data_IF_714437928154
#
_entry.id   IF_714437928154
#
_cell.length_a   1.000
_cell.length_b   1.000
_cell.length_c   1.000
_cell.angle_alpha   90.00
_cell.angle_beta   90.00
_cell.angle_gamma   90.00
#
_symmetry.space_group_name_H-M   'P 1'
#
loop_
_entity.id
_entity.type
_entity.pdbx_description
1 polymer ?
2 branched ?
3 non-polymer ?
4 non-polymer ?
5 non-polymer ?
#
# COMPACT_ATOMS: atom_id res chain seq x y z
N UNK A 2 -24.94 15.78 -11.65
CA UNK A 2 -25.10 16.30 -10.26
C UNK A 2 -25.32 15.31 -9.10
N UNK A 3 -24.43 14.35 -8.94
CA UNK A 3 -24.58 13.29 -7.95
C UNK A 3 -24.27 13.70 -6.50
N UNK A 4 -23.33 14.62 -6.26
CA UNK A 4 -23.01 14.94 -4.87
C UNK A 4 -23.10 16.38 -4.39
N UNK A 5 -22.46 16.71 -3.26
CA UNK A 5 -22.41 18.08 -2.74
C UNK A 5 -20.98 18.56 -2.56
N UNK A 6 -20.64 19.67 -3.21
CA UNK A 6 -19.32 20.27 -3.11
C UNK A 6 -19.31 21.31 -2.02
N UNK A 7 -18.15 21.46 -1.39
CA UNK A 7 -17.88 22.57 -0.54
C UNK A 7 -16.41 22.88 -0.59
N UNK A 8 -16.00 23.89 0.17
CA UNK A 8 -14.57 24.11 0.38
C UNK A 8 -13.95 22.93 1.13
N UNK A 9 -12.96 22.30 0.49
CA UNK A 9 -12.15 21.21 1.04
C UNK A 9 -12.87 19.88 1.14
N UNK A 10 -14.00 19.67 0.45
CA UNK A 10 -14.63 18.35 0.50
C UNK A 10 -15.56 18.13 -0.69
N UNK A 11 -15.92 16.85 -0.88
CA UNK A 11 -16.92 16.43 -1.86
C UNK A 11 -17.67 15.25 -1.24
N UNK A 12 -18.88 15.49 -0.77
CA UNK A 12 -19.75 14.43 -0.25
C UNK A 12 -20.50 13.75 -1.39
N UNK A 13 -20.30 12.44 -1.61
CA UNK A 13 -20.99 11.76 -2.73
C UNK A 13 -22.46 11.48 -2.45
N UNK A 14 -23.22 12.55 -2.21
CA UNK A 14 -24.65 12.45 -1.96
C UNK A 14 -25.29 13.76 -2.38
N UNK A 15 -26.48 13.68 -2.97
CA UNK A 15 -27.12 14.88 -3.50
C UNK A 15 -27.80 15.62 -2.37
N UNK A 16 -27.74 16.95 -2.42
CA UNK A 16 -28.31 17.79 -1.38
C UNK A 16 -29.71 18.29 -1.72
N UNK A 17 -30.39 17.66 -2.70
CA UNK A 17 -31.71 18.15 -3.12
C UNK A 17 -32.71 18.15 -1.96
N UNK A 18 -32.51 17.29 -0.95
CA UNK A 18 -33.30 17.21 0.27
C UNK A 18 -32.74 18.04 1.41
N UNK A 19 -31.59 18.68 1.22
CA UNK A 19 -31.06 19.57 2.22
C UNK A 19 -30.40 18.91 3.42
N UNK A 20 -30.14 17.60 3.38
CA UNK A 20 -29.63 16.90 4.57
C UNK A 20 -28.11 16.79 4.62
N UNK A 21 -27.39 17.16 3.56
CA UNK A 21 -25.95 16.98 3.54
C UNK A 21 -25.28 18.00 4.46
N UNK A 22 -24.23 17.56 5.15
CA UNK A 22 -23.46 18.37 6.07
C UNK A 22 -21.97 18.21 5.76
N UNK A 23 -21.18 19.22 6.10
CA UNK A 23 -19.74 19.15 5.96
C UNK A 23 -19.24 17.89 6.66
N UNK A 24 -18.41 17.07 6.00
CA UNK A 24 -17.84 15.90 6.68
C UNK A 24 -16.87 16.28 7.80
N UNK A 25 -16.55 17.56 7.95
CA UNK A 25 -15.76 18.02 9.08
C UNK A 25 -16.59 18.48 10.29
N UNK A 26 -17.93 18.48 10.22
CA UNK A 26 -18.75 19.08 11.27
C UNK A 26 -19.88 18.21 11.80
N UNK A 27 -20.33 17.19 11.07
CA UNK A 27 -21.54 16.51 11.48
C UNK A 27 -21.58 15.15 10.78
N UNK A 28 -22.26 14.17 11.36
CA UNK A 28 -22.16 12.79 10.88
C UNK A 28 -22.84 12.55 9.53
N UNK A 29 -22.22 11.69 8.73
CA UNK A 29 -22.67 11.46 7.36
C UNK A 29 -23.62 10.26 7.28
N UNK A 30 -24.60 10.15 8.21
CA UNK A 30 -25.43 8.93 8.25
C UNK A 30 -26.46 8.85 7.10
N UNK A 31 -26.41 9.68 6.05
CA UNK A 31 -27.21 9.53 4.85
C UNK A 31 -26.40 8.86 3.74
N UNK A 32 -25.08 8.78 3.90
CA UNK A 32 -24.21 7.96 3.06
C UNK A 32 -24.34 6.49 3.40
N UNK A 33 -24.68 6.18 4.66
CA UNK A 33 -24.56 4.83 5.20
C UNK A 33 -25.21 4.80 6.57
N UNK A 34 -25.88 3.69 6.88
CA UNK A 34 -26.46 3.48 8.20
C UNK A 34 -25.37 3.50 9.27
N UNK A 35 -25.73 3.87 10.51
CA UNK A 35 -24.74 3.79 11.60
C UNK A 35 -24.01 2.45 11.68
N UNK A 36 -24.76 1.34 11.60
CA UNK A 36 -24.13 0.02 11.66
C UNK A 36 -23.08 -0.17 10.57
N UNK A 37 -23.22 0.50 9.44
CA UNK A 37 -22.18 0.38 8.42
C UNK A 37 -20.96 1.19 8.78
N UNK A 38 -21.13 2.32 9.49
CA UNK A 38 -19.95 2.99 10.01
C UNK A 38 -19.28 2.15 11.08
N UNK A 39 -20.07 1.45 11.91
CA UNK A 39 -19.50 0.53 12.89
C UNK A 39 -18.71 -0.58 12.23
N UNK A 40 -19.23 -1.13 11.12
CA UNK A 40 -18.54 -2.20 10.40
C UNK A 40 -17.26 -1.65 9.78
N UNK A 41 -17.30 -0.40 9.31
CA UNK A 41 -16.05 0.26 8.96
C UNK A 41 -15.09 0.27 10.14
N UNK A 42 -15.62 0.55 11.34
CA UNK A 42 -14.77 0.57 12.54
C UNK A 42 -14.23 -0.82 12.82
N UNK A 43 -15.10 -1.83 12.74
CA UNK A 43 -14.69 -3.20 13.02
C UNK A 43 -13.61 -3.67 12.06
N UNK A 44 -13.74 -3.33 10.78
CA UNK A 44 -12.72 -3.69 9.80
C UNK A 44 -11.37 -3.05 10.18
N UNK A 45 -11.40 -1.76 10.56
CA UNK A 45 -10.18 -1.07 10.99
C UNK A 45 -9.59 -1.74 12.23
N UNK A 46 -10.45 -2.20 13.15
CA UNK A 46 -9.94 -2.88 14.33
C UNK A 46 -9.21 -4.16 13.93
N UNK A 47 -9.80 -4.92 13.02
CA UNK A 47 -9.16 -6.12 12.48
C UNK A 47 -7.78 -5.79 11.90
N UNK A 48 -7.71 -4.76 11.05
CA UNK A 48 -6.42 -4.42 10.46
C UNK A 48 -5.42 -4.01 11.51
N UNK A 49 -5.85 -3.27 12.56
CA UNK A 49 -4.94 -2.89 13.65
C UNK A 49 -4.46 -4.13 14.41
N UNK A 50 -5.39 -4.99 14.81
CA UNK A 50 -5.03 -6.10 15.68
C UNK A 50 -4.18 -7.13 14.97
N UNK A 51 -4.31 -7.25 13.65
CA UNK A 51 -3.41 -8.12 12.89
C UNK A 51 -2.19 -7.36 12.40
N UNK A 52 -2.37 -6.11 11.98
CA UNK A 52 -1.30 -5.37 11.36
C UNK A 52 -0.23 -4.82 12.28
N UNK A 53 -0.61 -4.35 13.47
CA UNK A 53 0.41 -3.88 14.42
C UNK A 53 1.33 -5.02 14.83
N UNK A 54 0.83 -6.14 15.37
CA UNK A 54 1.77 -7.17 15.86
C UNK A 54 2.69 -7.68 14.76
N UNK A 55 2.15 -8.04 13.60
CA UNK A 55 2.96 -8.62 12.53
C UNK A 55 4.07 -7.65 12.12
N UNK A 56 3.73 -6.39 11.93
CA UNK A 56 4.75 -5.45 11.50
C UNK A 56 5.66 -5.05 12.65
N UNK A 57 5.10 -4.90 13.86
CA UNK A 57 5.97 -4.60 14.98
C UNK A 57 6.91 -5.75 15.26
N UNK A 58 6.39 -6.98 15.25
CA UNK A 58 7.21 -8.16 15.49
C UNK A 58 8.33 -8.26 14.46
N UNK A 59 8.08 -7.85 13.22
CA UNK A 59 9.13 -7.83 12.20
C UNK A 59 10.29 -6.93 12.62
N UNK A 60 9.97 -5.75 13.16
CA UNK A 60 11.02 -4.87 13.67
C UNK A 60 11.67 -5.46 14.90
N UNK A 61 10.88 -6.17 15.72
CA UNK A 61 11.39 -6.60 17.01
C UNK A 61 12.36 -7.77 16.84
N UNK A 62 11.99 -8.78 16.04
CA UNK A 62 12.88 -9.92 15.84
C UNK A 62 14.14 -9.53 15.08
N UNK A 63 14.11 -8.46 14.30
CA UNK A 63 15.34 -8.03 13.65
C UNK A 63 16.33 -7.46 14.66
N UNK A 64 15.82 -6.86 15.74
CA UNK A 64 16.68 -6.36 16.80
C UNK A 64 17.35 -7.51 17.57
N UNK A 65 16.67 -8.65 17.70
CA UNK A 65 17.16 -9.76 18.51
C UNK A 65 18.02 -10.77 17.77
N UNK A 66 18.05 -10.73 16.44
CA UNK A 66 18.64 -11.82 15.64
C UNK A 66 19.64 -11.22 14.66
N UNK A 67 20.93 -11.44 14.91
CA UNK A 67 21.97 -10.76 14.13
C UNK A 67 21.87 -11.12 12.66
N UNK A 68 21.46 -12.36 12.35
CA UNK A 68 21.52 -12.80 10.96
C UNK A 68 20.44 -12.17 10.08
N UNK A 69 19.43 -11.53 10.67
CA UNK A 69 18.44 -10.83 9.85
C UNK A 69 18.95 -9.48 9.35
N UNK A 70 19.95 -8.90 10.03
CA UNK A 70 20.41 -7.56 9.70
C UNK A 70 21.40 -7.56 8.52
N UNK A 71 20.92 -8.07 7.38
CA UNK A 71 21.69 -8.08 6.14
C UNK A 71 21.11 -7.05 5.17
N UNK A 72 21.95 -6.49 4.28
CA UNK A 72 21.46 -5.41 3.41
C UNK A 72 20.24 -5.77 2.58
N UNK A 73 20.16 -7.01 2.08
CA UNK A 73 19.00 -7.43 1.30
C UNK A 73 17.70 -7.40 2.11
N UNK A 74 17.80 -7.31 3.44
CA UNK A 74 16.63 -7.26 4.31
C UNK A 74 16.22 -5.85 4.71
N UNK A 75 17.08 -4.84 4.49
CA UNK A 75 16.73 -3.47 4.88
C UNK A 75 15.40 -3.05 4.25
N UNK A 76 15.18 -3.36 2.97
CA UNK A 76 13.96 -2.91 2.31
C UNK A 76 12.74 -3.56 2.94
N UNK A 77 12.90 -4.75 3.54
CA UNK A 77 11.80 -5.41 4.23
C UNK A 77 11.47 -4.72 5.55
N UNK A 78 12.49 -4.22 6.26
CA UNK A 78 12.22 -3.41 7.45
C UNK A 78 11.48 -2.14 7.06
N UNK A 79 11.91 -1.49 5.98
CA UNK A 79 11.21 -0.34 5.43
C UNK A 79 9.74 -0.66 5.18
N UNK A 80 9.48 -1.83 4.57
CA UNK A 80 8.11 -2.29 4.36
C UNK A 80 7.34 -2.34 5.67
N UNK A 81 7.97 -2.89 6.72
CA UNK A 81 7.32 -3.01 8.03
C UNK A 81 6.98 -1.62 8.58
N UNK A 82 7.95 -0.69 8.51
CA UNK A 82 7.70 0.67 8.96
C UNK A 82 6.56 1.31 8.17
N UNK A 83 6.55 1.11 6.85
CA UNK A 83 5.52 1.73 6.03
C UNK A 83 4.15 1.22 6.44
N UNK A 84 4.04 -0.09 6.63
CA UNK A 84 2.79 -0.66 7.12
C UNK A 84 2.37 -0.06 8.46
N UNK A 85 3.33 0.29 9.32
CA UNK A 85 2.97 0.87 10.61
C UNK A 85 2.46 2.30 10.46
N UNK A 86 3.00 3.08 9.50
CA UNK A 86 2.40 4.34 9.11
C UNK A 86 0.95 4.17 8.69
N UNK A 87 0.67 3.11 7.93
CA UNK A 87 -0.71 2.85 7.54
C UNK A 87 -1.55 2.47 8.73
N UNK A 88 -0.99 1.66 9.64
CA UNK A 88 -1.75 1.18 10.79
C UNK A 88 -2.10 2.34 11.72
N UNK A 89 -1.18 3.27 11.92
CA UNK A 89 -1.37 4.33 12.92
C UNK A 89 -1.82 5.64 12.32
N UNK A 90 -1.25 6.05 11.18
CA UNK A 90 -1.73 7.23 10.50
C UNK A 90 -3.06 7.06 9.83
N UNK A 91 -3.46 5.82 9.54
CA UNK A 91 -4.62 5.56 8.73
C UNK A 91 -5.70 4.79 9.45
N UNK A 92 -5.41 3.55 9.85
CA UNK A 92 -6.46 2.69 10.39
C UNK A 92 -6.91 3.20 11.76
N UNK A 93 -5.99 3.75 12.55
CA UNK A 93 -6.34 4.21 13.90
C UNK A 93 -7.19 5.46 13.82
N UNK A 94 -6.74 6.45 13.04
CA UNK A 94 -7.56 7.64 12.81
C UNK A 94 -8.92 7.29 12.24
N UNK A 95 -9.00 6.30 11.36
CA UNK A 95 -10.27 5.98 10.75
C UNK A 95 -11.18 5.21 11.69
N UNK A 96 -10.60 4.37 12.55
CA UNK A 96 -11.40 3.77 13.62
C UNK A 96 -12.03 4.84 14.49
N UNK A 97 -11.29 5.93 14.71
CA UNK A 97 -11.79 6.92 15.66
C UNK A 97 -12.85 7.80 15.02
N UNK A 98 -12.63 8.24 13.78
CA UNK A 98 -13.61 9.07 13.07
C UNK A 98 -14.82 8.25 12.69
N UNK A 99 -14.62 7.03 12.20
CA UNK A 99 -15.75 6.18 11.87
C UNK A 99 -16.77 6.06 13.01
N UNK A 100 -16.31 6.07 14.27
CA UNK A 100 -17.23 5.99 15.41
C UNK A 100 -17.91 7.30 15.76
N UNK A 101 -17.45 8.40 15.20
CA UNK A 101 -18.18 9.65 15.22
C UNK A 101 -19.09 9.78 14.00
N UNK A 102 -18.79 9.08 12.92
CA UNK A 102 -19.55 9.14 11.70
C UNK A 102 -19.13 10.25 10.78
N UNK A 103 -17.97 10.86 11.02
CA UNK A 103 -17.44 11.90 10.15
C UNK A 103 -16.03 12.23 10.60
N UNK A 104 -15.37 13.06 9.81
CA UNK A 104 -13.96 13.32 10.01
C UNK A 104 -13.79 14.44 11.02
N UNK A 105 -13.69 14.04 12.30
CA UNK A 105 -13.83 15.00 13.40
C UNK A 105 -12.60 15.88 13.59
N UNK A 106 -11.56 15.68 12.79
CA UNK A 106 -10.31 16.38 12.99
C UNK A 106 -10.18 17.60 12.08
N UNK A 107 -11.18 17.89 11.24
CA UNK A 107 -11.15 19.10 10.44
C UNK A 107 -10.20 19.03 9.27
N UNK A 108 -10.21 20.08 8.44
CA UNK A 108 -9.36 20.06 7.23
C UNK A 108 -7.88 19.88 7.52
N UNK A 109 -7.37 20.48 8.60
CA UNK A 109 -5.96 20.27 8.98
C UNK A 109 -5.68 18.81 9.32
N UNK A 110 -6.52 18.21 10.16
CA UNK A 110 -6.38 16.78 10.39
C UNK A 110 -6.49 15.97 9.12
N UNK A 111 -7.25 16.48 8.14
CA UNK A 111 -7.44 15.77 6.89
C UNK A 111 -6.13 15.69 6.10
N UNK A 112 -5.35 16.79 6.11
CA UNK A 112 -4.06 16.78 5.43
C UNK A 112 -3.08 15.86 6.13
N UNK A 113 -3.06 15.89 7.47
CA UNK A 113 -2.16 15.05 8.22
C UNK A 113 -2.44 13.57 8.00
N UNK A 114 -3.68 13.15 8.23
CA UNK A 114 -4.03 11.75 8.05
C UNK A 114 -3.92 11.33 6.60
N UNK A 115 -4.28 12.22 5.68
CA UNK A 115 -4.09 11.93 4.28
C UNK A 115 -2.63 11.76 3.92
N UNK A 116 -1.79 12.69 4.37
CA UNK A 116 -0.37 12.62 4.04
C UNK A 116 0.24 11.33 4.58
N UNK A 117 0.05 11.05 5.87
CA UNK A 117 0.76 9.92 6.47
C UNK A 117 0.21 8.60 5.95
N UNK A 118 -1.11 8.50 5.74
CA UNK A 118 -1.65 7.27 5.19
C UNK A 118 -1.23 7.10 3.72
N UNK A 119 -1.14 8.19 2.96
CA UNK A 119 -0.67 8.07 1.59
C UNK A 119 0.82 7.76 1.54
N UNK A 120 1.60 8.40 2.43
CA UNK A 120 3.03 8.10 2.53
C UNK A 120 3.28 6.64 2.90
N UNK A 121 2.56 6.12 3.89
CA UNK A 121 2.74 4.73 4.27
C UNK A 121 2.51 3.76 3.12
N UNK A 122 1.38 3.93 2.42
CA UNK A 122 1.06 3.02 1.32
C UNK A 122 2.02 3.17 0.16
N UNK A 123 2.48 4.40 -0.09
CA UNK A 123 3.43 4.64 -1.17
C UNK A 123 4.78 4.00 -0.85
N UNK A 124 5.27 4.14 0.40
CA UNK A 124 6.56 3.55 0.77
C UNK A 124 6.48 2.04 0.66
N UNK A 125 5.36 1.45 1.08
CA UNK A 125 5.17 0.01 0.90
C UNK A 125 5.26 -0.36 -0.59
N UNK A 126 4.41 0.26 -1.41
CA UNK A 126 4.44 0.06 -2.86
C UNK A 126 5.85 0.07 -3.42
N UNK A 127 6.60 1.13 -3.14
CA UNK A 127 7.92 1.25 -3.75
C UNK A 127 8.92 0.32 -3.07
N UNK A 128 8.67 -0.09 -1.83
CA UNK A 128 9.50 -1.12 -1.21
C UNK A 128 9.39 -2.43 -1.98
N UNK A 129 8.18 -2.81 -2.39
CA UNK A 129 8.03 -4.01 -3.21
C UNK A 129 8.68 -3.84 -4.57
N UNK A 130 8.63 -2.63 -5.13
CA UNK A 130 9.32 -2.36 -6.38
C UNK A 130 10.82 -2.48 -6.17
N UNK A 131 11.35 -1.84 -5.14
CA UNK A 131 12.80 -1.83 -4.93
C UNK A 131 13.29 -3.23 -4.56
N UNK A 132 12.54 -3.96 -3.73
CA UNK A 132 12.92 -5.33 -3.41
C UNK A 132 13.04 -6.16 -4.69
N UNK A 133 12.14 -5.93 -5.65
CA UNK A 133 12.19 -6.71 -6.89
C UNK A 133 13.40 -6.31 -7.71
N UNK A 134 13.71 -5.01 -7.73
CA UNK A 134 14.91 -4.56 -8.43
C UNK A 134 16.16 -5.17 -7.79
N UNK A 135 16.18 -5.21 -6.45
CA UNK A 135 17.37 -5.70 -5.77
C UNK A 135 17.58 -7.19 -6.03
N UNK A 136 16.53 -7.99 -5.84
CA UNK A 136 16.61 -9.42 -6.14
C UNK A 136 16.98 -9.68 -7.60
N UNK A 137 16.46 -8.85 -8.52
CA UNK A 137 16.83 -9.00 -9.93
C UNK A 137 18.31 -8.78 -10.15
N UNK A 138 18.88 -7.79 -9.46
CA UNK A 138 20.30 -7.46 -9.61
C UNK A 138 21.16 -8.59 -9.05
N UNK A 139 20.79 -9.11 -7.87
CA UNK A 139 21.59 -10.11 -7.18
C UNK A 139 21.60 -11.44 -7.93
N UNK A 140 20.52 -11.77 -8.63
CA UNK A 140 20.35 -13.07 -9.29
C UNK A 140 20.73 -13.02 -10.78
N UNK A 141 20.25 -12.03 -11.51
CA UNK A 141 20.51 -11.96 -12.94
C UNK A 141 21.86 -11.31 -13.28
N UNK A 142 22.57 -10.76 -12.28
CA UNK A 142 23.90 -10.17 -12.42
C UNK A 142 24.05 -9.39 -13.73
N UNK A 143 23.34 -8.27 -13.89
CA UNK A 143 23.47 -7.47 -15.13
C UNK A 143 24.65 -6.51 -15.18
N UNK A 144 25.39 -6.33 -14.08
CA UNK A 144 26.64 -5.58 -14.07
C UNK A 144 27.75 -6.56 -13.74
N UNK A 145 28.83 -6.54 -14.52
CA UNK A 145 29.74 -7.68 -14.47
C UNK A 145 30.58 -7.67 -13.20
N UNK A 146 31.04 -6.52 -12.76
CA UNK A 146 31.90 -6.43 -11.58
C UNK A 146 31.18 -5.87 -10.34
N UNK A 147 29.90 -6.23 -10.13
CA UNK A 147 29.04 -5.57 -9.17
C UNK A 147 28.70 -6.51 -8.01
N UNK A 148 28.75 -5.96 -6.79
CA UNK A 148 28.38 -6.68 -5.58
C UNK A 148 27.49 -5.77 -4.73
N UNK A 149 26.28 -6.25 -4.42
CA UNK A 149 25.27 -5.45 -3.72
C UNK A 149 25.58 -5.40 -2.22
N UNK A 150 25.81 -4.20 -1.70
CA UNK A 150 26.16 -4.06 -0.29
C UNK A 150 25.36 -3.07 0.52
N UNK A 151 25.89 -2.70 1.69
CA UNK A 151 25.16 -1.84 2.62
C UNK A 151 24.77 -0.50 1.98
N UNK A 152 25.72 0.18 1.33
CA UNK A 152 25.40 1.50 0.78
C UNK A 152 24.31 1.41 -0.29
N UNK A 153 24.36 0.39 -1.14
CA UNK A 153 23.33 0.24 -2.17
C UNK A 153 21.96 0.01 -1.54
N UNK A 154 21.89 -0.79 -0.48
CA UNK A 154 20.60 -1.08 0.15
C UNK A 154 20.03 0.16 0.84
N UNK A 155 20.88 1.04 1.36
CA UNK A 155 20.39 2.31 1.89
C UNK A 155 19.78 3.17 0.79
N UNK A 156 20.51 3.35 -0.33
CA UNK A 156 19.94 4.02 -1.50
C UNK A 156 18.54 3.52 -1.83
N UNK A 157 18.36 2.19 -1.92
CA UNK A 157 17.05 1.67 -2.20
C UNK A 157 15.98 2.15 -1.25
N UNK A 158 16.29 2.20 0.04
CA UNK A 158 15.30 2.63 1.02
C UNK A 158 15.01 4.12 0.84
N UNK A 159 16.07 4.93 0.83
CA UNK A 159 15.93 6.35 0.53
C UNK A 159 15.08 6.57 -0.71
N UNK A 160 15.30 5.76 -1.75
CA UNK A 160 14.55 5.91 -2.99
C UNK A 160 13.06 5.79 -2.77
N UNK A 161 12.64 4.82 -1.94
CA UNK A 161 11.21 4.68 -1.67
C UNK A 161 10.66 5.93 -0.99
N UNK A 162 11.46 6.54 -0.11
CA UNK A 162 11.00 7.76 0.56
C UNK A 162 10.86 8.92 -0.41
N UNK A 163 11.76 9.00 -1.39
CA UNK A 163 11.65 10.05 -2.40
C UNK A 163 10.41 9.83 -3.26
N UNK A 164 10.21 8.59 -3.75
CA UNK A 164 9.01 8.32 -4.54
C UNK A 164 7.74 8.57 -3.74
N UNK A 165 7.73 8.19 -2.46
CA UNK A 165 6.53 8.36 -1.65
C UNK A 165 6.26 9.83 -1.37
N UNK A 166 7.32 10.60 -1.10
CA UNK A 166 7.11 12.04 -0.94
C UNK A 166 6.63 12.65 -2.24
N UNK A 167 7.11 12.12 -3.37
CA UNK A 167 6.72 12.68 -4.65
C UNK A 167 5.24 12.49 -4.95
N UNK A 168 4.60 11.48 -4.34
CA UNK A 168 3.15 11.36 -4.45
C UNK A 168 2.44 12.13 -3.35
N UNK A 169 2.89 11.96 -2.10
CA UNK A 169 2.12 12.36 -0.93
C UNK A 169 2.24 13.84 -0.62
N UNK A 170 3.32 14.48 -1.04
CA UNK A 170 3.62 15.85 -0.65
C UNK A 170 3.02 16.91 -1.58
N UNK A 171 2.89 16.69 -2.90
CA UNK A 171 2.28 17.74 -3.76
C UNK A 171 0.89 18.16 -3.34
N UNK A 172 -0.03 17.25 -2.97
CA UNK A 172 -1.37 17.68 -2.55
C UNK A 172 -1.35 18.60 -1.34
N UNK A 173 -0.24 18.65 -0.62
CA UNK A 173 -0.05 19.56 0.49
C UNK A 173 0.26 20.98 0.00
N UNK A 174 0.72 21.15 -1.24
CA UNK A 174 1.25 22.43 -1.70
C UNK A 174 0.58 22.85 -3.00
N UNK A 175 -0.53 22.22 -3.38
CA UNK A 175 -1.33 22.77 -4.47
C UNK A 175 -1.45 21.91 -5.71
N UNK A 176 -0.87 20.72 -5.78
CA UNK A 176 -1.12 19.79 -6.89
C UNK A 176 -1.92 18.63 -6.34
N UNK A 177 -3.20 18.57 -6.73
CA UNK A 177 -4.24 17.79 -6.10
C UNK A 177 -4.49 18.30 -4.69
N UNK A 178 -5.03 17.46 -3.82
CA UNK A 178 -5.42 17.91 -2.49
C UNK A 178 -5.91 16.69 -1.72
N UNK A 179 -5.91 16.82 -0.40
CA UNK A 179 -6.51 15.79 0.43
C UNK A 179 -7.93 16.22 0.81
N UNK A 180 -8.86 15.28 0.72
CA UNK A 180 -10.25 15.49 1.10
C UNK A 180 -10.75 14.20 1.72
N UNK A 181 -11.80 14.28 2.53
CA UNK A 181 -12.49 13.05 2.92
C UNK A 181 -12.87 12.23 1.69
N UNK A 182 -12.91 10.92 1.86
CA UNK A 182 -13.20 10.03 0.75
C UNK A 182 -14.14 8.95 1.28
N UNK A 183 -14.84 8.31 0.35
CA UNK A 183 -15.74 7.23 0.73
C UNK A 183 -16.80 7.78 1.64
N UNK A 184 -16.91 7.16 2.78
CA UNK A 184 -17.87 7.52 3.82
C UNK A 184 -17.40 8.74 4.60
N UNK A 185 -16.31 9.37 4.16
CA UNK A 185 -15.86 10.69 4.60
C UNK A 185 -15.17 10.60 5.96
N UNK A 186 -14.78 9.41 6.37
CA UNK A 186 -14.08 9.18 7.63
C UNK A 186 -12.58 9.06 7.47
N UNK A 187 -12.08 9.00 6.24
CA UNK A 187 -10.64 9.03 6.02
C UNK A 187 -10.36 9.92 4.84
N UNK A 188 -9.12 10.39 4.77
CA UNK A 188 -8.70 11.41 3.83
C UNK A 188 -7.67 10.81 2.88
N UNK A 189 -7.67 11.27 1.63
CA UNK A 189 -6.72 10.77 0.65
C UNK A 189 -6.63 11.69 -0.55
N UNK A 190 -5.82 11.26 -1.52
CA UNK A 190 -5.68 12.02 -2.75
C UNK A 190 -7.05 12.16 -3.38
N UNK A 191 -7.36 13.36 -3.88
CA UNK A 191 -8.62 13.63 -4.58
C UNK A 191 -8.50 13.20 -6.04
N UNK A 192 -8.87 11.98 -6.39
CA UNK A 192 -9.08 11.60 -7.80
C UNK A 192 -10.56 11.65 -8.20
N UNK A 193 -11.42 12.29 -7.41
CA UNK A 193 -12.88 12.12 -7.43
C UNK A 193 -13.58 13.36 -7.91
N UNK A 194 -12.88 14.44 -7.99
CA UNK A 194 -13.45 15.68 -8.39
C UNK A 194 -12.53 16.16 -9.48
N UNK A 195 -13.04 16.85 -10.46
CA UNK A 195 -12.20 17.35 -11.53
C UNK A 195 -11.72 18.75 -11.22
N UNK A 196 -11.14 18.91 -10.03
CA UNK A 196 -10.74 20.20 -9.52
C UNK A 196 -9.77 20.83 -10.49
N UNK A 197 -9.99 22.08 -10.82
CA UNK A 197 -9.16 22.72 -11.83
C UNK A 197 -8.11 23.62 -11.19
N UNK A 198 -8.44 24.18 -10.02
CA UNK A 198 -7.55 25.11 -9.34
C UNK A 198 -6.26 24.45 -8.88
N UNK A 199 -6.29 23.15 -8.57
CA UNK A 199 -5.13 22.37 -8.16
C UNK A 199 -4.67 21.36 -9.23
N UNK A 200 -5.14 21.52 -10.47
CA UNK A 200 -4.76 20.65 -11.59
C UNK A 200 -4.85 19.17 -11.24
N UNK A 201 -6.04 18.76 -10.78
CA UNK A 201 -6.23 17.38 -10.33
C UNK A 201 -6.00 16.38 -11.45
N UNK A 202 -6.49 16.70 -12.66
CA UNK A 202 -6.38 15.81 -13.81
C UNK A 202 -4.94 15.34 -14.03
N UNK A 203 -4.02 16.30 -14.12
CA UNK A 203 -2.64 15.93 -14.43
C UNK A 203 -1.97 15.18 -13.28
N UNK A 204 -2.42 15.38 -12.05
CA UNK A 204 -1.88 14.58 -10.96
C UNK A 204 -2.37 13.14 -11.05
N UNK A 205 -3.63 12.95 -11.46
CA UNK A 205 -4.16 11.60 -11.61
C UNK A 205 -3.41 10.86 -12.72
N UNK A 206 -3.18 11.53 -13.86
CA UNK A 206 -2.37 10.96 -14.92
C UNK A 206 -0.97 10.63 -14.39
N UNK A 207 -0.36 11.57 -13.67
CA UNK A 207 0.99 11.35 -13.17
C UNK A 207 1.01 10.21 -12.17
N UNK A 208 0.00 10.15 -11.30
CA UNK A 208 -0.13 9.00 -10.40
C UNK A 208 -0.30 7.72 -11.19
N UNK A 209 -1.13 7.78 -12.23
CA UNK A 209 -1.48 6.57 -12.96
C UNK A 209 -0.25 6.01 -13.65
N UNK A 210 0.53 6.89 -14.30
CA UNK A 210 1.71 6.46 -15.04
C UNK A 210 2.83 6.05 -14.09
N UNK A 211 3.21 6.95 -13.19
CA UNK A 211 4.46 6.80 -12.45
C UNK A 211 4.29 5.89 -11.23
N UNK A 212 3.17 6.01 -10.52
CA UNK A 212 2.94 5.28 -9.28
C UNK A 212 1.96 4.12 -9.45
N UNK A 213 1.60 3.78 -10.68
CA UNK A 213 0.69 2.67 -10.90
C UNK A 213 1.18 1.79 -12.04
N UNK A 214 1.50 2.40 -13.18
CA UNK A 214 1.94 1.66 -14.35
C UNK A 214 3.39 1.21 -14.20
N UNK A 215 4.29 2.18 -13.96
CA UNK A 215 5.71 1.86 -13.83
C UNK A 215 5.99 0.81 -12.76
N UNK A 216 5.41 0.88 -11.54
CA UNK A 216 5.64 -0.21 -10.58
C UNK A 216 5.28 -1.57 -11.11
N UNK A 217 4.16 -1.69 -11.83
CA UNK A 217 3.75 -2.99 -12.34
C UNK A 217 4.74 -3.49 -13.39
N UNK A 218 5.21 -2.60 -14.26
CA UNK A 218 6.13 -3.00 -15.32
C UNK A 218 7.46 -3.47 -14.71
N UNK A 219 8.00 -2.69 -13.77
CA UNK A 219 9.27 -3.04 -13.15
C UNK A 219 9.15 -4.34 -12.38
N UNK A 220 8.08 -4.51 -11.61
CA UNK A 220 7.89 -5.73 -10.86
C UNK A 220 7.79 -6.93 -11.80
N UNK A 221 7.03 -6.80 -12.89
CA UNK A 221 6.88 -7.94 -13.80
C UNK A 221 8.18 -8.27 -14.51
N UNK A 222 8.90 -7.24 -14.97
CA UNK A 222 10.15 -7.48 -15.66
C UNK A 222 11.20 -8.13 -14.76
N UNK A 223 11.46 -7.52 -13.60
CA UNK A 223 12.48 -8.04 -12.71
C UNK A 223 12.18 -9.49 -12.32
N UNK A 224 10.97 -9.77 -11.88
CA UNK A 224 10.66 -11.14 -11.45
C UNK A 224 10.54 -12.08 -12.62
N UNK A 225 10.12 -11.61 -13.78
CA UNK A 225 10.09 -12.48 -14.94
C UNK A 225 11.48 -12.91 -15.33
N UNK A 226 12.39 -11.94 -15.47
CA UNK A 226 13.78 -12.24 -15.77
C UNK A 226 14.37 -13.18 -14.74
N UNK A 227 14.10 -12.92 -13.47
CA UNK A 227 14.65 -13.74 -12.39
C UNK A 227 14.20 -15.19 -12.52
N UNK A 228 12.90 -15.41 -12.74
CA UNK A 228 12.40 -16.77 -12.88
C UNK A 228 13.03 -17.43 -14.10
N UNK A 229 13.19 -16.66 -15.17
CA UNK A 229 13.83 -17.19 -16.37
C UNK A 229 15.26 -17.62 -16.07
N UNK A 230 16.04 -16.75 -15.41
CA UNK A 230 17.41 -17.07 -15.02
C UNK A 230 17.47 -18.31 -14.13
N UNK A 231 16.57 -18.42 -13.15
CA UNK A 231 16.65 -19.55 -12.24
C UNK A 231 16.27 -20.86 -12.94
N UNK A 232 15.20 -20.84 -13.74
CA UNK A 232 14.84 -22.01 -14.55
C UNK A 232 15.96 -22.40 -15.51
N UNK A 233 16.61 -21.42 -16.13
CA UNK A 233 17.65 -21.72 -17.10
C UNK A 233 18.84 -22.37 -16.41
N UNK A 234 19.22 -21.83 -15.24
CA UNK A 234 20.34 -22.36 -14.48
C UNK A 234 20.03 -23.76 -13.97
N UNK A 235 18.81 -23.94 -13.44
CA UNK A 235 18.44 -25.26 -12.92
C UNK A 235 18.42 -26.29 -14.03
N UNK A 236 18.05 -25.89 -15.26
CA UNK A 236 18.03 -26.80 -16.39
C UNK A 236 19.41 -27.34 -16.70
N UNK A 237 20.44 -26.54 -16.43
CA UNK A 237 21.83 -26.94 -16.64
C UNK A 237 22.36 -27.80 -15.50
N UNK A 238 21.57 -28.03 -14.46
CA UNK A 238 21.98 -28.81 -13.29
C UNK A 238 20.83 -29.71 -12.87
N UNK A 239 20.28 -30.44 -13.83
CA UNK A 239 19.13 -31.27 -13.54
C UNK A 239 19.48 -32.48 -12.67
N UNK A 240 20.78 -32.75 -12.47
CA UNK A 240 21.23 -33.80 -11.58
C UNK A 240 21.09 -33.44 -10.11
N UNK A 241 20.82 -32.17 -9.80
CA UNK A 241 20.75 -31.70 -8.42
C UNK A 241 19.29 -31.60 -8.03
N UNK A 242 18.83 -32.55 -7.21
CA UNK A 242 17.43 -32.58 -6.78
C UNK A 242 17.05 -31.33 -5.99
N UNK A 243 18.01 -30.73 -5.27
CA UNK A 243 17.70 -29.54 -4.48
C UNK A 243 17.60 -28.31 -5.36
N UNK A 244 18.48 -28.20 -6.36
CA UNK A 244 18.36 -27.15 -7.37
C UNK A 244 16.96 -27.16 -7.98
N UNK A 245 16.46 -28.33 -8.38
CA UNK A 245 15.09 -28.40 -8.88
C UNK A 245 14.09 -27.99 -7.81
N UNK A 246 14.29 -28.44 -6.56
CA UNK A 246 13.41 -28.02 -5.46
C UNK A 246 13.49 -26.51 -5.25
N UNK A 247 14.71 -25.95 -5.25
CA UNK A 247 14.86 -24.51 -5.09
C UNK A 247 14.19 -23.76 -6.23
N UNK A 248 14.39 -24.21 -7.47
CA UNK A 248 13.74 -23.58 -8.61
C UNK A 248 12.23 -23.56 -8.45
N UNK A 249 11.63 -24.72 -8.12
CA UNK A 249 10.18 -24.79 -7.96
C UNK A 249 9.67 -23.81 -6.91
N UNK A 250 10.44 -23.62 -5.83
CA UNK A 250 9.94 -22.78 -4.76
C UNK A 250 10.17 -21.29 -5.04
N UNK A 251 11.28 -20.94 -5.70
CA UNK A 251 11.45 -19.57 -6.18
C UNK A 251 10.32 -19.22 -7.14
N UNK A 252 10.06 -20.11 -8.11
CA UNK A 252 8.99 -19.84 -9.07
C UNK A 252 7.66 -19.67 -8.36
N UNK A 253 7.33 -20.60 -7.46
CA UNK A 253 6.05 -20.55 -6.75
C UNK A 253 5.94 -19.29 -5.89
N UNK A 254 7.06 -18.81 -5.36
CA UNK A 254 7.04 -17.62 -4.53
C UNK A 254 6.86 -16.35 -5.38
N UNK A 255 7.50 -16.29 -6.54
CA UNK A 255 7.30 -15.15 -7.42
C UNK A 255 5.85 -15.08 -7.84
N UNK A 256 5.26 -16.24 -8.13
CA UNK A 256 3.86 -16.28 -8.54
C UNK A 256 2.97 -15.71 -7.44
N UNK A 257 3.23 -16.09 -6.19
CA UNK A 257 2.45 -15.57 -5.06
C UNK A 257 2.59 -14.07 -4.92
N UNK A 258 3.81 -13.56 -5.10
CA UNK A 258 4.04 -12.14 -4.94
C UNK A 258 3.35 -11.35 -6.02
N UNK A 259 3.49 -11.81 -7.27
CA UNK A 259 2.90 -11.13 -8.41
C UNK A 259 1.38 -11.18 -8.33
N UNK A 260 0.82 -12.32 -7.90
CA UNK A 260 -0.63 -12.45 -7.80
C UNK A 260 -1.12 -11.56 -6.66
N UNK A 261 -0.39 -11.54 -5.55
CA UNK A 261 -0.72 -10.65 -4.45
C UNK A 261 -0.69 -9.20 -4.90
N UNK A 262 0.31 -8.82 -5.68
CA UNK A 262 0.39 -7.44 -6.14
C UNK A 262 -0.77 -7.13 -7.07
N UNK A 263 -1.15 -8.10 -7.92
CA UNK A 263 -2.28 -7.88 -8.80
C UNK A 263 -3.59 -7.83 -8.03
N UNK A 264 -3.70 -8.59 -6.94
CA UNK A 264 -4.93 -8.56 -6.14
C UNK A 264 -5.12 -7.16 -5.58
N UNK A 265 -4.02 -6.49 -5.26
CA UNK A 265 -4.10 -5.10 -4.87
C UNK A 265 -4.25 -4.19 -6.10
N UNK A 266 -3.60 -4.56 -7.21
CA UNK A 266 -3.47 -3.64 -8.35
C UNK A 266 -4.67 -3.66 -9.28
N UNK A 267 -5.20 -4.86 -9.56
CA UNK A 267 -6.29 -4.96 -10.54
C UNK A 267 -7.57 -4.25 -10.13
N UNK A 268 -8.01 -4.25 -8.85
CA UNK A 268 -9.21 -3.46 -8.52
C UNK A 268 -9.11 -2.01 -8.95
N UNK A 269 -7.98 -1.34 -8.73
CA UNK A 269 -7.81 0.01 -9.26
C UNK A 269 -7.96 0.03 -10.77
N UNK A 270 -7.31 -0.92 -11.46
CA UNK A 270 -7.36 -0.96 -12.92
C UNK A 270 -8.77 -1.23 -13.43
N UNK A 271 -9.48 -2.17 -12.79
CA UNK A 271 -10.87 -2.40 -13.17
C UNK A 271 -11.74 -1.17 -12.97
N UNK A 272 -11.62 -0.51 -11.83
CA UNK A 272 -12.42 0.68 -11.54
C UNK A 272 -12.05 1.81 -12.49
N UNK A 273 -10.75 2.04 -12.71
CA UNK A 273 -10.28 3.08 -13.61
C UNK A 273 -10.83 2.88 -15.02
N UNK A 274 -10.92 1.61 -15.46
CA UNK A 274 -11.51 1.28 -16.76
C UNK A 274 -12.96 1.73 -16.81
N UNK A 275 -13.67 1.64 -15.69
CA UNK A 275 -15.05 2.07 -15.61
C UNK A 275 -15.09 3.59 -15.85
N UNK A 276 -14.12 4.33 -15.28
CA UNK A 276 -13.96 5.80 -15.47
C UNK A 276 -13.80 6.19 -16.95
N UNK A 277 -13.15 5.35 -17.76
CA UNK A 277 -12.90 5.70 -19.16
C UNK A 277 -14.16 5.38 -19.98
N UNK A 278 -14.62 4.13 -19.97
CA UNK A 278 -15.88 3.86 -20.63
C UNK A 278 -16.92 4.23 -19.58
N UNK A 279 -18.22 4.03 -19.83
CA UNK A 279 -19.25 4.35 -18.81
C UNK A 279 -18.92 5.57 -17.94
N UNK A 280 -18.37 6.63 -18.53
CA UNK A 280 -18.19 7.92 -17.85
C UNK A 280 -19.49 8.54 -17.33
N UNK A 281 -20.56 8.50 -18.13
CA UNK A 281 -21.82 9.16 -17.83
C UNK A 281 -22.22 9.45 -16.39
N UNK A 282 -22.51 8.38 -15.63
CA UNK A 282 -22.97 8.49 -14.25
C UNK A 282 -21.84 8.85 -13.29
N UNK A 283 -22.24 9.20 -12.06
CA UNK A 283 -21.36 9.46 -10.93
C UNK A 283 -21.89 8.69 -9.73
N UNK A 284 -21.02 7.96 -9.02
CA UNK A 284 -21.53 7.02 -8.02
C UNK A 284 -20.70 7.03 -6.74
N UNK A 285 -21.38 6.79 -5.63
CA UNK A 285 -20.78 6.79 -4.30
C UNK A 285 -21.66 6.18 -3.21
N UNK A 286 -21.15 6.09 -1.97
CA UNK A 286 -19.82 6.52 -1.51
C UNK A 286 -18.69 5.72 -2.15
N UNK A 287 -19.05 4.52 -2.63
CA UNK A 287 -18.11 3.57 -3.21
C UNK A 287 -18.65 3.09 -4.57
N UNK A 288 -18.14 3.44 -5.77
CA UNK A 288 -17.03 4.33 -6.23
C UNK A 288 -15.75 3.55 -6.45
N UNK A 289 -14.67 4.28 -6.78
CA UNK A 289 -13.28 3.81 -6.77
C UNK A 289 -12.78 3.55 -5.36
N UNK A 290 -13.63 3.63 -4.36
CA UNK A 290 -13.11 3.32 -3.06
C UNK A 290 -13.24 1.84 -2.72
N UNK A 291 -13.79 1.00 -3.62
CA UNK A 291 -13.73 -0.45 -3.40
C UNK A 291 -12.29 -0.94 -3.39
N UNK A 292 -11.43 -0.53 -4.33
CA UNK A 292 -10.01 -0.92 -4.25
C UNK A 292 -9.34 -0.47 -2.98
N UNK A 293 -9.60 0.77 -2.56
CA UNK A 293 -8.99 1.29 -1.34
C UNK A 293 -9.39 0.46 -0.13
N UNK A 294 -10.68 0.16 -0.02
CA UNK A 294 -11.14 -0.70 1.06
C UNK A 294 -10.25 -1.94 1.15
N UNK A 295 -10.12 -2.68 0.04
CA UNK A 295 -9.32 -3.90 0.04
C UNK A 295 -7.80 -3.66 -0.03
N UNK A 296 -7.33 -2.57 -0.65
CA UNK A 296 -5.88 -2.35 -0.68
C UNK A 296 -5.30 -2.12 0.71
N UNK A 297 -6.14 -1.73 1.68
CA UNK A 297 -5.68 -1.50 3.04
C UNK A 297 -5.15 -2.79 3.64
N UNK A 298 -5.78 -3.91 3.29
CA UNK A 298 -5.39 -5.21 3.81
C UNK A 298 -3.95 -5.60 3.43
N UNK A 299 -3.32 -4.87 2.52
CA UNK A 299 -1.92 -5.16 2.22
C UNK A 299 -1.02 -4.90 3.41
N UNK A 300 -1.46 -4.12 4.39
CA UNK A 300 -0.67 -3.94 5.61
C UNK A 300 -0.57 -5.23 6.41
N UNK A 301 -1.49 -6.16 6.18
CA UNK A 301 -1.47 -7.46 6.83
C UNK A 301 -0.86 -8.55 5.94
N UNK A 302 -1.29 -8.65 4.67
CA UNK A 302 -0.87 -9.81 3.87
C UNK A 302 0.50 -9.61 3.22
N UNK A 303 0.93 -8.37 2.97
CA UNK A 303 2.31 -8.19 2.50
C UNK A 303 3.35 -8.69 3.48
N UNK A 304 3.34 -8.32 4.77
CA UNK A 304 4.32 -8.93 5.69
C UNK A 304 4.18 -10.43 5.80
N UNK A 305 2.97 -10.98 5.70
CA UNK A 305 2.81 -12.43 5.69
C UNK A 305 3.58 -13.04 4.52
N UNK A 306 3.51 -12.43 3.35
CA UNK A 306 4.10 -13.03 2.16
C UNK A 306 5.60 -12.80 2.09
N UNK A 307 6.06 -11.57 2.36
CA UNK A 307 7.46 -11.22 2.21
C UNK A 307 8.30 -11.45 3.46
N UNK A 308 7.68 -11.64 4.60
CA UNK A 308 8.45 -11.73 5.84
C UNK A 308 8.13 -13.06 6.50
N UNK A 309 6.86 -13.28 6.81
CA UNK A 309 6.45 -14.47 7.52
C UNK A 309 6.68 -15.76 6.71
N UNK A 310 6.78 -15.69 5.38
CA UNK A 310 7.12 -16.85 4.55
C UNK A 310 8.61 -16.98 4.27
N UNK A 311 9.38 -15.95 4.60
CA UNK A 311 10.85 -16.00 4.59
C UNK A 311 11.33 -16.95 5.69
N UNK A 312 12.16 -17.94 5.31
CA UNK A 312 12.53 -19.01 6.24
C UNK A 312 13.22 -18.47 7.49
N UNK A 313 14.08 -17.47 7.33
CA UNK A 313 14.79 -16.94 8.49
C UNK A 313 13.85 -16.32 9.51
N UNK A 314 13.05 -15.33 9.09
CA UNK A 314 12.19 -14.59 10.02
C UNK A 314 11.29 -15.56 10.77
N UNK A 315 10.72 -16.54 10.07
CA UNK A 315 9.77 -17.44 10.72
C UNK A 315 10.41 -18.11 11.92
N UNK A 316 11.63 -18.65 11.75
CA UNK A 316 12.26 -19.37 12.85
C UNK A 316 12.70 -18.41 13.94
N UNK A 317 13.21 -17.24 13.57
CA UNK A 317 13.53 -16.22 14.56
C UNK A 317 12.28 -15.76 15.32
N UNK A 318 11.15 -15.58 14.61
CA UNK A 318 9.92 -15.14 15.28
C UNK A 318 9.44 -16.19 16.27
N UNK A 319 9.52 -17.48 15.90
CA UNK A 319 9.14 -18.55 16.82
C UNK A 319 10.03 -18.54 18.06
N UNK A 320 11.34 -18.41 17.86
CA UNK A 320 12.29 -18.33 18.98
C UNK A 320 11.93 -17.18 19.91
N UNK A 321 11.54 -16.04 19.34
CA UNK A 321 11.27 -14.85 20.16
C UNK A 321 9.94 -14.97 20.90
N UNK A 322 8.93 -15.54 20.26
CA UNK A 322 7.63 -15.70 20.89
C UNK A 322 7.71 -16.75 22.01
N UNK A 323 8.56 -17.75 21.82
CA UNK A 323 8.76 -18.76 22.83
C UNK A 323 9.89 -18.51 23.81
N UNK A 324 10.19 -17.23 23.97
CA UNK A 324 11.09 -16.75 25.02
C UNK A 324 12.44 -17.47 24.92
N UNK A 325 12.91 -17.62 23.69
CA UNK A 325 14.23 -18.17 23.43
C UNK A 325 14.32 -19.66 23.21
N UNK A 326 13.28 -20.43 23.48
CA UNK A 326 13.37 -21.87 23.41
C UNK A 326 12.53 -22.38 22.24
N UNK A 327 12.97 -23.48 21.64
CA UNK A 327 12.30 -24.04 20.46
C UNK A 327 12.07 -22.99 19.37
#
# INVERSE_FOLDING_TARGET
XMCGTEGPNFYVPFSNKTGVVRSPFEAPQYYLAEPWQFSMLAAYMFLLIMLGFPINFLTLYVTVQHKKLRTPLNYILLNLAVADLFMVFGGFTTTLYTSLHGYFVFGPTGCNLEGFFATLGGEIALWSLVVLAIERYVVVCKPMSNFRFGENHAIMGVAFTWVMALACAAPPLVGWSRYIPEGMQCSCGIDYYTPHEETNNESFVIYMFVVHFIIPLIVIFFCYGQLVFTVKEAAAQQQESATTQKAEKEVTRMVIIMVIAFLICWLPYAGVAFYIFTHQGSCFGPIFMTIPAFFAKTSAVYNPVIYIMMNKQFRNCMVTTLCCGKNPLGDDEASTTVSKTETSQVAPA
#
